data_IF_986608773081
#
_entry.id   IF_986608773081
#
_cell.length_a   1.000
_cell.length_b   1.000
_cell.length_c   1.000
_cell.angle_alpha   90.00
_cell.angle_beta   90.00
_cell.angle_gamma   90.00
#
_symmetry.space_group_name_H-M   'P 1'
#
loop_
_entity.id
_entity.type
_entity.pdbx_description
1 polymer ?
#
# COMPACT_ATOMS: atom_id res chain seq x y z
N UNK A 1 -4.42 -15.45 -10.14
CA UNK A 1 -4.05 -13.92 -10.90
C UNK A 1 -3.68 -13.27 -9.45
N UNK A 2 -4.20 -13.23 -8.08
CA UNK A 2 -3.29 -12.26 -7.53
C UNK A 2 -1.83 -13.20 -6.28
N UNK A 3 -1.96 -14.23 -6.50
CA UNK A 3 -0.66 -15.14 -5.89
C UNK A 3 0.35 -14.65 -7.23
N UNK A 4 0.29 -14.77 -8.30
CA UNK A 4 1.13 -14.61 -9.62
C UNK A 4 1.68 -13.51 -9.18
N UNK A 5 0.78 -12.39 -9.33
CA UNK A 5 1.00 -11.11 -9.51
C UNK A 5 1.54 -10.87 -7.81
N UNK A 6 1.43 -11.23 -7.01
CA UNK A 6 2.34 -10.83 -5.65
C UNK A 6 3.72 -11.67 -6.19
N UNK A 7 4.02 -12.81 -6.53
CA UNK A 7 5.44 -13.52 -7.04
C UNK A 7 6.75 -12.72 -7.58
N UNK A 8 5.67 -11.86 -8.88
CA UNK A 8 6.87 -11.10 -9.82
C UNK A 8 7.06 -9.93 -9.25
N UNK A 9 8.55 -9.66 -9.69
CA UNK A 9 9.27 -8.57 -9.21
C UNK A 9 8.58 -6.99 -9.86
N UNK A 10 7.65 -7.29 -11.10
CA UNK A 10 7.43 -6.57 -12.11
C UNK A 10 5.83 -5.88 -11.85
N UNK A 11 5.34 -6.53 -11.18
CA UNK A 11 3.94 -5.97 -10.62
C UNK A 11 4.23 -4.74 -9.09
N UNK A 12 3.22 -4.15 -9.42
CA UNK A 12 2.85 -2.94 -8.28
C UNK A 12 2.06 -3.57 -7.03
N UNK A 13 1.54 -5.14 -7.25
CA UNK A 13 1.49 -5.91 -6.42
C UNK A 13 2.42 -6.94 -5.81
N UNK A 14 3.70 -6.82 -6.13
CA UNK A 14 4.92 -7.76 -5.77
C UNK A 14 5.55 -7.81 -4.55
N UNK A 15 5.94 -8.44 -3.80
CA UNK A 15 6.53 -9.11 -2.52
C UNK A 15 7.44 -7.59 -2.67
N UNK A 16 7.99 -7.27 -3.07
CA UNK A 16 9.11 -6.34 -3.32
C UNK A 16 8.68 -4.77 -2.80
N UNK A 17 7.65 -4.38 -3.35
CA UNK A 17 6.63 -3.49 -2.82
C UNK A 17 5.87 -3.71 -1.29
N UNK A 18 6.21 -4.71 -0.83
CA UNK A 18 4.96 -5.08 0.44
C UNK A 18 5.94 -4.76 1.93
N UNK A 19 5.46 -4.34 2.55
CA UNK A 19 5.60 -4.01 4.05
C UNK A 19 4.75 -4.79 4.60
N UNK A 20 5.32 -6.34 5.51
CA UNK A 20 4.35 -6.55 6.71
C UNK A 20 4.45 -6.64 7.75
N UNK A 21 3.50 -6.58 8.53
CA UNK A 21 2.95 -6.46 9.65
C UNK A 21 3.09 -8.07 10.34
N UNK A 22 4.03 -8.60 11.57
CA UNK A 22 3.78 -9.91 11.83
C UNK A 22 3.99 -10.52 13.14
N UNK A 23 2.58 -11.27 13.78
CA UNK A 23 2.60 -11.45 15.19
C UNK A 23 3.71 -12.73 15.37
N UNK A 24 4.11 -12.36 16.82
CA UNK A 24 4.65 -13.95 17.38
C UNK A 24 3.89 -13.93 17.94
N UNK A 25 3.71 -15.51 17.83
CA UNK A 25 2.66 -16.78 18.70
C UNK A 25 3.88 -17.01 19.77
N UNK A 26 3.54 -17.05 21.07
CA UNK A 26 4.49 -17.44 22.04
C UNK A 26 3.67 -19.32 21.90
N UNK A 27 4.61 -20.03 21.13
CA UNK A 27 4.35 -21.83 21.01
C UNK A 27 4.83 -22.08 22.42
N UNK A 28 3.78 -22.56 23.33
CA UNK A 28 3.70 -23.44 24.45
C UNK A 28 4.62 -24.66 24.24
N UNK A 29 5.85 -24.74 24.32
CA UNK A 29 6.73 -25.96 24.82
C UNK A 29 7.10 -27.11 23.35
N UNK A 30 7.90 -26.50 23.04
CA UNK A 30 9.11 -27.25 21.69
C UNK A 30 10.05 -25.87 21.41
N UNK A 31 11.18 -25.69 21.63
CA UNK A 31 12.01 -24.24 21.26
C UNK A 31 12.49 -24.23 19.47
N UNK A 32 11.74 -24.73 18.69
CA UNK A 32 12.19 -24.88 17.06
C UNK A 32 11.27 -24.56 16.36
N UNK A 33 9.65 -23.96 16.69
CA UNK A 33 8.71 -23.37 15.53
C UNK A 33 8.04 -22.20 15.85
N UNK A 34 8.60 -21.06 15.83
CA UNK A 34 7.99 -19.70 15.99
C UNK A 34 7.15 -19.86 14.47
N UNK A 35 6.22 -19.99 15.11
CA UNK A 35 4.97 -19.53 13.82
C UNK A 35 4.58 -18.42 13.71
N UNK A 36 4.98 -17.62 12.90
CA UNK A 36 4.61 -15.83 12.42
C UNK A 36 3.94 -15.74 11.96
N UNK A 37 2.53 -15.46 11.78
CA UNK A 37 1.32 -14.96 11.38
C UNK A 37 1.34 -13.21 10.71
N UNK A 38 1.49 -13.46 9.50
CA UNK A 38 1.15 -12.08 8.54
C UNK A 38 -0.19 -11.78 8.84
N UNK A 39 -0.23 -10.44 9.91
CA UNK A 39 -0.71 -9.88 10.31
C UNK A 39 -2.12 -8.51 9.73
N UNK A 40 -0.86 -7.51 8.83
CA UNK A 40 -1.26 -6.84 8.33
C UNK A 40 -0.10 -6.02 7.00
N UNK A 41 -0.47 -5.90 6.29
CA UNK A 41 0.48 -5.65 4.71
C UNK A 41 -0.26 -4.06 4.63
N UNK A 42 1.05 -3.53 3.96
CA UNK A 42 1.26 -2.16 3.10
C UNK A 42 2.10 -2.33 1.75
N UNK A 43 1.16 -2.03 0.40
CA UNK A 43 1.73 -2.09 -0.29
C UNK A 43 2.14 -0.88 -0.96
N UNK A 44 3.26 -0.67 -1.23
CA UNK A 44 3.88 0.90 -1.60
C UNK A 44 4.79 0.64 -2.76
N UNK A 45 5.20 1.77 -3.75
CA UNK A 45 6.02 1.27 -4.73
C UNK A 45 5.81 2.91 -5.13
N UNK A 46 6.96 3.43 -6.13
CA UNK A 46 7.47 4.97 -6.39
C UNK A 46 6.33 5.03 -7.46
N UNK A 47 5.88 6.34 -7.16
CA UNK A 47 4.73 6.49 -8.03
C UNK A 47 5.11 6.99 -9.50
N UNK A 48 6.48 7.39 -10.06
CA UNK A 48 6.64 7.52 -11.02
C UNK A 48 6.96 5.72 -11.86
N UNK A 49 6.75 4.61 -11.45
CA UNK A 49 6.88 3.57 -11.91
C UNK A 49 5.46 3.09 -11.96
N UNK A 50 4.30 3.45 -11.45
CA UNK A 50 3.15 3.48 -12.01
C UNK A 50 2.74 2.05 -13.39
N UNK A 51 3.08 2.75 -14.00
CA UNK A 51 2.65 2.43 -15.54
C UNK A 51 3.11 1.22 -15.83
N UNK A 52 4.51 0.88 -15.91
CA UNK A 52 5.59 -0.15 -15.96
C UNK A 52 5.10 -1.16 -14.66
N UNK A 53 4.66 -1.27 -13.79
CA UNK A 53 3.95 -1.85 -12.42
C UNK A 53 2.63 -2.39 -12.85
N UNK A 54 2.11 -1.49 -13.55
CA UNK A 54 0.43 -1.96 -13.08
C UNK A 54 0.42 -2.80 -14.95
N UNK A 55 1.27 -2.74 -15.66
CA UNK A 55 1.50 -3.49 -16.55
C UNK A 55 0.95 -5.31 -16.68
N UNK A 56 1.75 -5.53 -15.74
CA UNK A 56 1.60 -7.15 -14.81
C UNK A 56 -0.17 -7.42 -14.72
N UNK A 57 -1.15 -6.57 -14.35
CA UNK A 57 -1.91 -6.48 -13.61
C UNK A 57 -2.85 -6.38 -14.86
N UNK A 58 -2.72 -6.02 -15.84
CA UNK A 58 -3.64 -5.54 -17.41
C UNK A 58 -3.45 -6.84 -18.10
N UNK A 59 -2.01 -7.25 -17.89
CA UNK A 59 -2.24 -8.56 -18.84
C UNK A 59 -2.36 -10.01 -17.78
N UNK A 60 -1.96 -10.12 -16.84
CA UNK A 60 -3.25 -11.41 -16.39
C UNK A 60 -4.16 -10.93 -15.89
N UNK A 61 -5.02 -9.80 -15.97
CA UNK A 61 -6.57 -9.43 -15.74
C UNK A 61 -7.32 -10.31 -17.03
N UNK A 62 -6.42 -9.80 -17.97
CA UNK A 62 -7.11 -9.64 -19.76
C UNK A 62 -7.09 -11.72 -19.91
N UNK A 63 -5.63 -11.96 -19.72
CA UNK A 63 -5.49 -13.56 -19.54
C UNK A 63 -6.45 -14.61 -18.95
N UNK A 64 -6.75 -14.26 -17.85
CA UNK A 64 -7.52 -14.64 -16.35
C UNK A 64 -8.88 -14.30 -17.02
N UNK A 65 -9.61 -13.40 -17.25
CA UNK A 65 -11.32 -12.98 -17.10
C UNK A 65 -11.29 -12.70 -18.10
N UNK A 66 -10.40 -12.42 -19.44
CA UNK A 66 -10.89 -11.32 -20.42
C UNK A 66 -11.47 -9.97 -20.33
N UNK A 67 -10.80 -9.21 -19.26
CA UNK A 67 -11.17 -7.65 -18.68
C UNK A 67 -10.12 -6.97 -19.21
N UNK A 68 -10.31 -5.95 -19.95
CA UNK A 68 -9.19 -5.11 -20.16
C UNK A 68 -9.13 -4.19 -19.52
N UNK A 69 -7.89 -3.53 -18.72
CA UNK A 69 -7.95 -3.21 -18.10
C UNK A 69 -7.13 -1.78 -18.46
N UNK A 70 -6.32 -1.86 -19.80
CA UNK A 70 -5.15 -0.59 -19.89
C UNK A 70 -6.15 0.69 -19.72
N UNK A 71 -6.90 0.92 -19.96
CA UNK A 71 -7.41 2.77 -20.31
C UNK A 71 -7.81 3.17 -18.62
N UNK A 72 -7.34 1.98 -17.30
CA UNK A 72 -7.49 2.98 -16.39
C UNK A 72 -6.79 4.10 -15.46
N UNK A 73 -7.36 4.96 -14.94
CA UNK A 73 -7.27 6.26 -14.71
C UNK A 73 -5.81 5.72 -13.55
N UNK A 74 -4.82 6.92 -13.90
CA UNK A 74 -3.64 6.96 -12.95
C UNK A 74 -3.88 7.47 -11.39
N UNK A 75 -3.75 6.83 -10.20
CA UNK A 75 -4.13 6.92 -9.11
C UNK A 75 -2.65 7.78 -8.42
N UNK A 76 -1.58 7.71 -9.08
CA UNK A 76 -0.39 8.48 -8.20
C UNK A 76 0.47 8.41 -9.46
N UNK A 77 1.81 9.58 -9.45
CA UNK A 77 2.36 10.44 -10.27
C UNK A 77 3.83 9.92 -9.41
N UNK A 78 4.88 10.91 -9.80
CA UNK A 78 6.26 11.07 -9.80
C UNK A 78 6.17 12.09 -8.64
N UNK A 79 7.09 11.60 -7.65
CA UNK A 79 7.68 12.47 -6.80
C UNK A 79 7.14 11.81 -5.19
N UNK A 80 6.37 10.91 -5.01
CA UNK A 80 6.00 10.22 -4.10
C UNK A 80 5.96 8.93 -4.29
N UNK A 81 6.49 8.39 -2.55
CA UNK A 81 5.72 6.61 -2.71
C UNK A 81 4.51 6.50 -2.29
N UNK A 82 4.33 5.99 -3.74
CA UNK A 82 2.56 5.66 -3.60
C UNK A 82 2.14 4.42 -2.66
N UNK A 83 1.11 4.90 -1.24
CA UNK A 83 0.28 3.85 -1.05
C UNK A 83 -0.83 3.05 -1.46
N UNK A 84 -0.69 1.90 -2.37
CA UNK A 84 -1.22 1.08 -3.27
C UNK A 84 -2.89 0.82 -2.01
N UNK A 85 -2.40 0.06 -1.00
CA UNK A 85 -2.94 -0.79 -0.35
C UNK A 85 -2.27 -0.89 0.96
N UNK A 86 -3.19 -1.19 1.66
CA UNK A 86 -3.33 -1.17 3.34
C UNK A 86 -3.96 -1.52 4.02
N UNK A 87 -3.93 -2.85 4.62
CA UNK A 87 -4.85 -4.16 5.31
C UNK A 87 -4.52 -4.54 6.58
N UNK A 88 -5.17 -4.76 7.57
CA UNK A 88 -5.26 -5.61 8.51
C UNK A 88 -5.91 -6.07 9.06
N UNK A 89 -5.26 -7.87 9.32
CA UNK A 89 -6.32 -8.69 9.45
C UNK A 89 -7.51 -7.56 10.84
N UNK A 90 -8.83 -8.70 10.93
CA UNK A 90 -10.08 -8.15 11.61
C UNK A 90 -9.75 -8.29 13.57
N UNK A 91 -9.22 -9.37 13.45
CA UNK A 91 -9.02 -9.75 14.97
C UNK A 91 -7.94 -9.01 15.39
N UNK A 92 -6.94 -8.30 14.65
CA UNK A 92 -5.54 -7.50 15.19
C UNK A 92 -5.76 -6.02 14.75
N UNK A 93 -7.33 -5.42 14.52
CA UNK A 93 -7.41 -4.09 14.58
C UNK A 93 -7.55 -3.63 16.00
N UNK A 94 -7.31 -1.99 15.87
CA UNK A 94 -7.08 -1.38 17.36
C UNK A 94 -5.84 -1.50 17.82
N UNK A 95 -4.73 -2.19 17.36
CA UNK A 95 -3.62 -2.33 18.02
C UNK A 95 -2.07 -1.62 17.44
N UNK A 96 -3.06 -0.65 16.76
CA UNK A 96 -1.99 0.64 16.09
C UNK A 96 -0.95 -0.71 14.87
N UNK A 97 -1.54 -1.06 14.02
CA UNK A 97 -0.40 -1.75 13.03
C UNK A 97 -0.93 -1.24 11.71
N UNK A 98 -1.89 -0.94 11.60
CA UNK A 98 -2.11 0.56 10.47
C UNK A 98 -1.16 1.79 10.58
N UNK A 99 -0.71 2.20 11.83
CA UNK A 99 -0.10 3.50 12.04
C UNK A 99 1.21 2.93 11.88
N UNK A 100 1.72 1.43 12.43
CA UNK A 100 2.98 0.94 12.04
C UNK A 100 3.52 0.87 10.83
N UNK A 101 2.64 -0.02 9.62
CA UNK A 101 2.69 0.17 8.53
C UNK A 101 3.05 1.62 8.01
N UNK A 102 2.05 2.15 7.99
CA UNK A 102 2.61 3.66 7.78
C UNK A 102 3.29 4.65 7.72
N UNK A 103 4.09 4.41 9.20
CA UNK A 103 5.22 4.98 9.51
C UNK A 103 6.36 4.31 8.54
N UNK A 104 6.60 2.92 8.95
CA UNK A 104 7.60 2.26 8.00
C UNK A 104 7.56 2.76 6.40
N UNK A 105 6.21 2.57 6.30
CA UNK A 105 6.19 3.44 4.63
C UNK A 105 6.87 4.81 4.37
N UNK A 106 6.74 5.82 5.25
CA UNK A 106 6.89 7.09 5.23
C UNK A 106 8.46 7.41 5.28
N UNK A 107 9.16 6.19 6.21
CA UNK A 107 10.58 5.97 6.60
C UNK A 107 11.53 5.10 5.07
N UNK A 108 10.44 4.54 4.46
CA UNK A 108 10.98 3.62 3.47
C UNK A 108 10.93 4.95 2.01
N UNK A 109 10.39 5.72 2.03
CA UNK A 109 10.02 7.25 1.15
C UNK A 109 11.48 7.56 1.29
N UNK A 110 11.81 8.15 2.56
CA UNK A 110 13.17 8.68 2.82
C UNK A 110 14.41 7.88 2.18
N UNK A 111 14.24 6.58 2.57
CA UNK A 111 15.33 5.62 2.17
C UNK A 111 15.69 5.84 0.77
N UNK A 112 14.62 5.65 -0.25
CA UNK A 112 14.65 5.68 -1.67
C UNK A 112 14.39 7.59 -2.18
N UNK A 113 14.87 8.31 -1.30
CA UNK A 113 15.24 9.55 -1.90
C UNK A 113 14.21 9.96 -2.69
N UNK A 114 12.77 10.19 -1.82
CA UNK A 114 11.34 10.23 -2.16
C UNK A 114 10.99 11.49 -1.47
N UNK A 115 10.17 12.62 -1.93
CA UNK A 115 9.86 13.59 -1.23
C UNK A 115 9.14 13.49 -0.06
N UNK A 116 7.89 12.61 -0.36
CA UNK A 116 6.56 12.40 0.02
C UNK A 116 6.62 10.79 0.32
N UNK A 117 5.36 10.47 1.38
CA UNK A 117 4.41 9.23 0.89
C UNK A 117 2.74 10.12 0.71
N UNK A 118 2.47 9.45 -0.32
CA UNK A 118 1.03 9.63 -1.10
C UNK A 118 0.09 8.59 -0.82
N UNK A 119 -1.22 9.14 -0.90
CA UNK A 119 -2.24 8.15 -1.22
C UNK A 119 -3.41 8.62 -1.39
N UNK A 120 -4.44 7.86 -1.91
CA UNK A 120 -5.71 8.41 -2.25
C UNK A 120 -6.95 7.52 -1.29
N UNK A 121 -7.67 8.84 -0.74
CA UNK A 121 -8.68 8.06 0.18
C UNK A 121 -10.28 8.20 -0.24
N UNK A 122 -11.17 7.48 -0.16
CA UNK A 122 -12.31 7.85 -0.84
C UNK A 122 -12.94 9.20 0.28
N UNK A 123 -13.42 9.51 -0.53
CA UNK A 123 -14.19 10.65 0.15
C UNK A 123 -15.63 10.26 1.31
N UNK A 124 -15.33 9.11 0.92
CA UNK A 124 -16.94 8.48 1.56
C UNK A 124 -16.46 7.47 3.08
N UNK A 125 -15.18 7.73 3.17
CA UNK A 125 -14.05 6.61 4.31
C UNK A 125 -13.44 7.67 5.28
N UNK A 126 -14.33 8.36 5.94
CA UNK A 126 -13.63 9.56 7.20
C UNK A 126 -13.02 8.96 7.86
N UNK A 127 -13.16 7.58 8.53
CA UNK A 127 -12.27 6.89 9.43
C UNK A 127 -11.20 6.56 8.90
N UNK A 128 -10.40 6.29 7.45
CA UNK A 128 -9.53 6.26 6.99
C UNK A 128 -8.76 7.30 7.00
N UNK A 129 -9.27 8.22 6.51
CA UNK A 129 -9.12 9.89 6.63
C UNK A 129 -8.57 10.39 7.93
N UNK A 130 -8.95 9.98 8.94
CA UNK A 130 -8.76 10.63 10.15
C UNK A 130 -7.02 9.98 10.69
N UNK A 131 -7.11 8.68 10.30
CA UNK A 131 -5.95 8.20 10.56
C UNK A 131 -5.17 8.32 9.66
N UNK A 132 -5.12 8.76 9.10
CA UNK A 132 -3.97 9.04 7.82
C UNK A 132 -3.83 10.67 8.09
N UNK A 133 -4.62 11.62 8.40
CA UNK A 133 -4.41 13.06 8.82
C UNK A 133 -4.01 12.63 10.51
N UNK A 134 -3.85 12.24 11.37
CA UNK A 134 -3.49 11.71 12.61
C UNK A 134 -2.09 11.28 12.34
N UNK A 135 -1.94 10.93 11.33
CA UNK A 135 0.05 10.20 10.86
C UNK A 135 0.50 11.66 10.51
N UNK A 136 0.01 12.74 10.16
CA UNK A 136 0.81 14.16 9.18
C UNK A 136 0.33 14.09 8.00
N UNK A 137 -0.54 12.88 7.47
CA UNK A 137 -0.82 13.41 6.11
C UNK A 137 -1.95 14.70 5.75
N UNK A 138 -0.93 15.12 4.70
CA UNK A 138 -2.10 16.28 4.64
C UNK A 138 -2.84 16.38 2.70
N UNK A 139 -3.79 17.12 2.85
CA UNK A 139 -4.84 16.85 1.84
C UNK A 139 -3.96 18.21 0.48
N UNK A 140 -4.03 17.14 -0.53
CA UNK A 140 -3.25 18.14 -1.78
C UNK A 140 -3.98 18.40 -2.55
N UNK A 141 -5.00 17.71 -2.63
CA UNK A 141 -6.09 17.67 -3.66
C UNK A 141 -7.34 16.73 -4.45
N UNK A 142 -8.18 16.94 -4.41
CA UNK A 142 -9.42 16.43 -4.98
C UNK A 142 -9.31 15.50 -6.22
N UNK A 143 -9.41 14.72 -6.26
CA UNK A 143 -9.04 13.29 -6.90
C UNK A 143 -10.69 12.37 -7.70
N UNK A 144 -10.07 11.33 -8.96
CA UNK A 144 -11.05 10.42 -9.34
C UNK A 144 -10.02 9.35 -9.62
N UNK A 145 -10.84 8.01 -8.99
CA UNK A 145 -10.32 6.86 -9.66
C UNK A 145 -11.55 5.82 -10.06
N UNK A 146 -11.37 5.25 -10.49
CA UNK A 146 -12.26 4.21 -11.24
C UNK A 146 -14.03 4.98 -11.31
N UNK A 147 -14.03 6.09 -10.88
CA UNK A 147 -15.61 7.10 -11.27
C UNK A 147 -16.25 6.86 -9.77
N UNK A 148 -14.87 7.10 -8.54
CA UNK A 148 -15.14 7.41 -7.15
C UNK A 148 -14.59 8.95 -6.88
N UNK A 149 -15.53 9.36 -6.18
CA UNK A 149 -14.44 10.67 -6.15
C UNK A 149 -13.27 10.79 -4.00
N UNK A 150 -12.35 11.00 -4.42
CA UNK A 150 -11.61 10.41 -4.30
C UNK A 150 -10.19 11.85 -3.34
N UNK A 151 -10.04 11.84 -1.96
CA UNK A 151 -8.48 13.05 -1.77
C UNK A 151 -7.21 11.82 -1.81
N UNK A 152 -6.68 13.00 -2.69
CA UNK A 152 -5.42 12.91 -2.93
C UNK A 152 -4.40 13.29 -1.13
N UNK A 153 -4.18 12.95 -0.55
CA UNK A 153 -3.25 13.18 0.94
C UNK A 153 -1.55 13.06 0.41
N UNK A 154 -0.81 13.47 1.34
CA UNK A 154 0.87 13.47 0.93
C UNK A 154 1.08 13.97 2.76
N UNK A 155 2.37 13.19 2.68
CA UNK A 155 3.41 13.42 3.98
C UNK A 155 4.47 13.40 3.43
N UNK A 156 5.15 14.58 3.69
CA UNK A 156 6.72 14.56 3.91
C UNK A 156 7.64 13.56 4.09
N UNK A 157 8.57 13.19 3.19
CA UNK A 157 9.45 11.75 3.67
C UNK A 157 9.89 12.43 5.19
N UNK A 158 10.37 11.81 6.04
CA UNK A 158 10.81 12.55 7.39
C UNK A 158 12.57 12.12 6.57
N UNK A 159 12.99 13.30 6.72
CA UNK A 159 14.49 13.76 7.08
C UNK A 159 15.81 12.24 7.23
N UNK A 160 16.57 12.09 6.45
CA UNK A 160 16.99 11.06 6.83
C UNK A 160 18.57 10.93 7.78
#
# INVERSE_FOLDING_TARGET
MMTRLVSREDSQYSYLNTLVAVAEQPTGGDADTEVSEVVGICVSYDGALLRPLRQAFVEEALTEFGIDHSGMDDETQAGELYVDSLAVDSHYRGHGIASALLRATCEKAARLHLPAAGLLVDKGNPQAERLYKRLGFRFVEDAEWGSHPMKHLQRAADKP
#
